data_IF_410657201376
#
_entry.id   IF_410657201376
#
_cell.length_a   1.000
_cell.length_b   1.000
_cell.length_c   1.000
_cell.angle_alpha   90.00
_cell.angle_beta   90.00
_cell.angle_gamma   90.00
#
_symmetry.space_group_name_H-M   'P 1'
#
loop_
_entity.id
_entity.type
_entity.pdbx_description
1 polymer ?
#
# COMPACT_ATOMS: atom_id res chain seq x y z
N UNK A 1 13.17 12.42 27.48
CA UNK A 1 12.54 10.98 27.06
C UNK A 1 11.38 11.03 26.06
N UNK A 2 12.09 10.15 25.02
CA UNK A 2 11.61 9.77 23.64
C UNK A 2 10.59 8.47 24.32
N UNK A 3 8.99 8.24 24.33
CA UNK A 3 8.65 7.21 24.23
C UNK A 3 8.83 6.18 23.22
N UNK A 4 8.93 5.01 23.59
CA UNK A 4 9.18 3.95 22.54
C UNK A 4 8.50 4.15 21.59
N UNK A 5 8.66 4.66 20.90
CA UNK A 5 8.07 4.31 18.97
C UNK A 5 7.13 3.13 19.19
N UNK A 6 5.96 2.85 19.81
CA UNK A 6 5.30 1.60 19.50
C UNK A 6 5.38 0.95 18.25
N UNK A 7 5.35 -0.29 17.95
CA UNK A 7 6.10 -0.59 16.77
C UNK A 7 5.73 -0.71 15.64
N UNK A 8 6.00 0.72 14.45
CA UNK A 8 5.09 1.16 13.81
C UNK A 8 4.87 0.25 12.32
N UNK A 9 5.73 -1.17 12.55
CA UNK A 9 5.01 -1.58 11.65
C UNK A 9 4.11 -2.88 12.27
N UNK A 10 4.37 -3.10 13.06
CA UNK A 10 2.73 -4.07 13.92
C UNK A 10 1.79 -3.13 14.14
N UNK A 11 1.80 -1.96 13.27
CA UNK A 11 0.62 -1.02 13.68
C UNK A 11 0.32 -0.73 12.05
N UNK A 12 0.83 -0.72 11.21
CA UNK A 12 0.88 -0.93 9.85
C UNK A 12 0.29 -2.16 9.70
N UNK A 13 1.02 -3.52 10.18
CA UNK A 13 1.00 -5.18 9.66
C UNK A 13 -0.67 -5.56 10.25
N UNK A 14 -0.90 -4.65 11.43
CA UNK A 14 -2.46 -4.42 12.08
C UNK A 14 -3.55 -3.81 11.17
N UNK A 15 -3.22 -2.85 10.72
CA UNK A 15 -4.44 -2.08 9.68
C UNK A 15 -3.96 -2.54 8.14
N UNK A 16 -3.12 -3.35 7.84
CA UNK A 16 -3.32 -4.06 6.55
C UNK A 16 -4.47 -5.10 6.95
N UNK A 17 -4.23 -6.09 8.20
CA UNK A 17 -4.96 -7.22 8.07
C UNK A 17 -6.60 -6.66 8.31
N UNK A 18 -6.86 -5.68 9.05
CA UNK A 18 -8.21 -5.01 9.11
C UNK A 18 -9.10 -4.81 7.73
N UNK A 19 -8.09 -3.96 7.29
CA UNK A 19 -8.17 -3.51 5.19
C UNK A 19 -8.80 -4.99 4.89
N UNK A 20 -7.86 -5.44 5.22
CA UNK A 20 -8.06 -7.02 4.18
C UNK A 20 -9.33 -7.85 4.62
N UNK A 21 -9.75 -7.82 6.20
CA UNK A 21 -10.82 -8.79 6.54
C UNK A 21 -12.21 -7.38 5.80
N UNK A 22 -11.80 -6.59 6.30
CA UNK A 22 -13.29 -5.34 5.72
C UNK A 22 -13.46 -6.28 4.00
N UNK A 23 -12.20 -5.39 3.51
CA UNK A 23 -12.59 -5.79 1.95
C UNK A 23 -13.39 -7.68 1.61
N UNK A 24 -12.69 -8.62 2.16
CA UNK A 24 -13.10 -9.61 2.00
C UNK A 24 -14.90 -9.89 2.29
N UNK A 25 -14.85 -9.13 3.33
CA UNK A 25 -16.33 -9.39 4.12
C UNK A 25 -17.41 -8.22 3.10
N UNK A 26 -16.83 -7.36 1.94
CA UNK A 26 -17.95 -7.60 1.05
C UNK A 26 -18.79 -8.60 -0.09
N UNK A 27 -19.48 -8.19 -0.71
CA UNK A 27 -20.23 -8.60 -1.70
C UNK A 27 -18.77 -8.81 -3.02
N UNK A 28 -19.02 -9.95 -3.43
CA UNK A 28 -17.85 -10.21 -4.88
C UNK A 28 -17.88 -8.94 -5.44
N UNK A 29 -18.82 -8.42 -6.50
CA UNK A 29 -19.32 -7.31 -7.24
C UNK A 29 -18.54 -6.34 -6.56
N UNK A 30 -18.56 -6.11 -5.21
CA UNK A 30 -17.66 -4.64 -4.54
C UNK A 30 -16.57 -4.54 -4.15
N UNK A 31 -15.74 -5.98 -4.26
CA UNK A 31 -14.64 -5.85 -4.12
C UNK A 31 -13.66 -5.05 -4.83
N UNK A 32 -13.45 -5.25 -5.88
CA UNK A 32 -13.09 -4.87 -7.17
C UNK A 32 -12.90 -2.71 -6.99
N UNK A 33 -14.34 -2.90 -6.74
CA UNK A 33 -14.38 -1.41 -6.25
C UNK A 33 -13.93 -0.65 -5.24
N UNK A 34 -13.49 -1.65 -3.74
CA UNK A 34 -13.37 -1.61 -2.38
C UNK A 34 -11.73 -1.07 -3.03
N UNK A 35 -11.17 -2.36 -3.61
CA UNK A 35 -9.64 -2.38 -4.10
C UNK A 35 -9.40 -0.75 -4.69
N UNK A 36 -10.24 -0.61 -5.92
CA UNK A 36 -9.97 0.72 -6.26
C UNK A 36 -10.03 1.90 -5.44
N UNK A 37 -11.06 2.42 -4.79
CA UNK A 37 -11.20 3.45 -3.75
C UNK A 37 -10.22 3.41 -2.83
N UNK A 38 -9.54 2.45 -1.76
CA UNK A 38 -8.70 2.19 -1.51
C UNK A 38 -7.23 2.80 -1.87
N UNK A 39 -6.92 2.21 -3.14
CA UNK A 39 -6.27 2.37 -3.72
C UNK A 39 -5.67 3.87 -4.38
N UNK A 40 -7.35 5.13 -4.37
CA UNK A 40 -7.29 6.37 -4.58
C UNK A 40 -7.11 7.14 -3.63
N UNK A 41 -6.94 6.39 -2.21
CA UNK A 41 -7.09 7.05 -1.37
C UNK A 41 -5.06 7.09 -0.68
N UNK A 42 -4.85 5.91 -0.91
CA UNK A 42 -3.49 5.68 -0.89
C UNK A 42 -2.69 6.21 -1.78
N UNK A 43 -3.09 6.74 -2.94
CA UNK A 43 -2.53 7.30 -3.83
C UNK A 43 -2.72 8.75 -3.74
N UNK A 44 -3.47 9.49 -3.23
CA UNK A 44 -3.80 10.73 -2.55
C UNK A 44 -2.84 10.89 -1.47
N UNK A 45 -2.58 10.00 -0.37
CA UNK A 45 -2.07 9.99 0.72
C UNK A 45 -0.47 10.56 0.64
N UNK A 46 0.10 9.45 -0.48
CA UNK A 46 1.14 9.79 -0.68
C UNK A 46 1.75 10.57 -1.70
N UNK A 47 0.97 11.49 -2.20
CA UNK A 47 0.91 12.43 -3.04
C UNK A 47 0.93 13.52 -2.41
N UNK A 48 0.31 13.57 -1.68
CA UNK A 48 0.21 14.77 0.23
C UNK A 48 1.48 14.68 0.93
N UNK A 49 2.25 13.57 0.73
CA UNK A 49 3.40 13.64 1.81
C UNK A 49 4.49 13.98 0.65
N UNK A 50 4.48 13.10 -0.20
CA UNK A 50 5.99 13.24 -1.15
C UNK A 50 5.95 14.23 -2.36
N UNK A 51 4.61 14.36 -2.71
CA UNK A 51 4.18 15.61 -4.04
C UNK A 51 4.34 14.54 -5.11
N UNK A 52 3.07 15.23 -5.97
CA UNK A 52 2.69 14.41 -7.03
C UNK A 52 4.05 13.71 -8.25
N UNK A 53 5.10 14.15 -8.41
CA UNK A 53 5.71 13.60 -8.88
C UNK A 53 6.65 12.48 -8.76
N UNK A 54 6.95 12.39 -7.33
CA UNK A 54 7.44 11.41 -6.28
C UNK A 54 6.74 10.07 -6.22
N UNK A 55 5.29 10.53 -5.62
CA UNK A 55 4.40 9.72 -5.95
C UNK A 55 4.19 8.87 -7.16
N UNK A 56 4.05 10.13 -8.17
CA UNK A 56 3.93 9.19 -9.69
C UNK A 56 5.43 7.86 -10.07
N UNK A 57 6.33 8.27 -8.94
CA UNK A 57 7.59 7.79 -9.42
C UNK A 57 7.19 6.52 -8.78
N UNK A 58 7.10 6.26 -7.67
CA UNK A 58 6.82 5.36 -6.28
C UNK A 58 5.73 4.50 -7.27
N UNK A 59 4.31 4.67 -7.99
CA UNK A 59 3.26 4.01 -8.39
C UNK A 59 4.11 3.66 -9.53
N UNK A 60 4.30 4.56 -10.76
CA UNK A 60 5.15 3.71 -11.64
C UNK A 60 6.06 2.14 -11.20
N UNK A 61 7.02 2.51 -10.51
CA UNK A 61 7.33 1.56 -9.80
C UNK A 61 6.84 0.09 -9.26
N UNK A 62 5.92 0.18 -8.66
CA UNK A 62 4.74 -0.42 -7.98
C UNK A 62 4.29 -1.35 -9.31
N UNK A 63 3.93 -0.05 -10.41
CA UNK A 63 3.18 -0.75 -11.30
C UNK A 63 3.76 -1.81 -11.85
N UNK A 64 5.46 -2.00 -12.58
CA UNK A 64 6.21 -2.77 -13.02
C UNK A 64 6.54 -4.00 -12.09
N UNK A 65 6.57 -3.81 -10.73
CA UNK A 65 6.67 -5.19 -10.16
C UNK A 65 5.36 -5.57 -10.88
N UNK A 66 4.12 -5.14 -10.33
CA UNK A 66 3.01 -6.05 -10.57
C UNK A 66 3.07 -6.35 -12.56
N UNK A 67 3.54 -5.93 -12.97
CA UNK A 67 3.14 -6.53 -14.38
C UNK A 67 4.21 -7.25 -14.75
N UNK A 68 5.28 -7.73 -13.63
CA UNK A 68 6.32 -8.65 -13.86
C UNK A 68 5.57 -10.45 -13.21
N UNK A 69 4.40 -10.05 -12.69
CA UNK A 69 3.68 -11.29 -12.09
C UNK A 69 4.26 -11.20 -10.55
N UNK A 70 4.90 -10.30 -10.17
CA UNK A 70 5.28 -10.38 -8.89
C UNK A 70 3.72 -9.43 -7.81
N UNK A 71 3.66 -10.34 -7.08
CA UNK A 71 2.40 -10.27 -5.52
C UNK A 71 2.82 -9.13 -4.81
N UNK A 72 2.70 -7.93 -4.05
CA UNK A 72 3.42 -7.42 -3.08
C UNK A 72 2.48 -8.30 -1.89
N UNK A 73 4.02 -8.40 -0.98
CA UNK A 73 3.93 -8.94 0.03
C UNK A 73 2.47 -8.69 1.21
N UNK A 74 1.81 -9.56 1.43
CA UNK A 74 0.70 -9.46 2.05
C UNK A 74 1.14 -8.72 3.47
N UNK A 75 1.93 -8.68 4.52
CA UNK A 75 2.44 -8.27 5.65
C UNK A 75 4.12 -7.71 5.72
N UNK A 76 4.68 -7.60 4.58
CA UNK A 76 5.90 -6.50 4.53
C UNK A 76 5.91 -5.51 3.75
N UNK A 77 6.47 -4.53 3.91
CA UNK A 77 6.83 -3.52 3.36
C UNK A 77 7.72 -3.92 1.83
N UNK A 78 6.63 -3.10 0.70
CA UNK A 78 7.43 -3.44 -0.69
C UNK A 78 8.64 -2.69 -0.79
N UNK A 79 9.93 -2.98 -0.45
CA UNK A 79 11.08 -2.34 -0.73
C UNK A 79 11.44 -1.86 -2.47
N UNK A 80 10.90 -0.31 -2.49
CA UNK A 80 11.17 0.16 -4.11
C UNK A 80 12.22 0.36 -4.20
N UNK A 81 12.85 0.60 -3.31
CA UNK A 81 14.51 1.03 -3.84
C UNK A 81 15.64 -0.04 -4.16
N UNK A 82 15.07 -1.66 -4.43
CA UNK A 82 15.80 -2.66 -5.26
C UNK A 82 15.74 -2.75 -6.74
N UNK A 83 14.65 -1.66 -7.06
CA UNK A 83 14.33 -1.55 -8.30
C UNK A 83 15.56 -0.36 -9.32
N UNK A 84 16.14 0.20 -8.67
CA UNK A 84 17.09 1.24 -10.12
C UNK A 84 17.74 -0.14 -10.65
N UNK A 85 17.46 -0.64 -11.01
CA UNK A 85 18.26 -1.36 -12.66
C UNK A 85 18.05 -0.91 -13.83
#
# INVERSE_FOLDING_TARGET
MTAPMPDRLSDLQHAMRVIADAVEGLPVECRDLAGNALLNVAAEAVAQDVGCTEAGRIFARLGDLLSRGHQPPAREAVSLSGFDA
#
